data_IF_987510222267
#
_entry.id   IF_987510222267
#
_cell.length_a   1.000
_cell.length_b   1.000
_cell.length_c   1.000
_cell.angle_alpha   90.00
_cell.angle_beta   90.00
_cell.angle_gamma   90.00
#
_symmetry.space_group_name_H-M   'P 1'
#
loop_
_entity.id
_entity.type
_entity.pdbx_description
1 polymer ?
#
# COMPACT_ATOMS: atom_id res chain seq x y z
N UNK A 1 10.23 -5.53 14.30
CA UNK A 1 10.81 -4.41 13.71
C UNK A 1 9.54 -4.99 12.32
N UNK A 2 10.40 -6.58 11.54
CA UNK A 2 9.69 -6.74 10.68
C UNK A 2 8.28 -6.67 10.32
N UNK A 3 7.48 -7.55 11.41
CA UNK A 3 6.07 -7.86 12.07
C UNK A 3 5.34 -6.22 11.65
N UNK A 4 6.15 -5.23 12.20
CA UNK A 4 5.34 -3.79 12.47
C UNK A 4 4.85 -3.25 10.95
N UNK A 5 6.48 -3.47 10.11
CA UNK A 5 6.44 -2.77 8.99
C UNK A 5 5.26 -3.98 7.78
N UNK A 6 5.25 -4.83 8.32
CA UNK A 6 4.27 -5.67 7.47
C UNK A 6 2.78 -5.65 7.97
N UNK A 7 2.74 -4.83 8.71
CA UNK A 7 1.50 -4.65 9.38
C UNK A 7 0.77 -3.08 8.72
N UNK A 8 1.89 -2.42 8.32
CA UNK A 8 2.03 -1.08 7.80
C UNK A 8 1.82 -1.05 6.16
N UNK A 9 2.31 -2.08 5.91
CA UNK A 9 1.77 -2.10 4.26
C UNK A 9 1.50 -3.54 3.61
N UNK A 10 0.14 -3.70 4.49
CA UNK A 10 -0.38 -4.48 3.88
C UNK A 10 -1.85 -4.06 4.29
N UNK A 11 -3.24 -4.54 3.30
CA UNK A 11 -3.82 -4.17 3.48
C UNK A 11 -5.14 -4.80 4.75
N UNK A 12 -5.49 -3.52 5.46
CA UNK A 12 -6.62 -4.14 6.82
C UNK A 12 -7.68 -5.45 6.23
N UNK A 13 -7.69 -6.51 7.33
CA UNK A 13 -8.91 -6.95 7.29
C UNK A 13 -9.88 -6.33 7.56
N UNK A 14 -11.19 -6.21 6.54
CA UNK A 14 -12.63 -5.29 7.06
C UNK A 14 -12.90 -5.10 8.34
N UNK A 15 -12.60 -5.94 9.43
CA UNK A 15 -13.42 -6.03 10.56
C UNK A 15 -12.84 -5.50 11.83
N UNK A 16 -11.54 -4.93 11.70
CA UNK A 16 -10.92 -4.60 13.25
C UNK A 16 -10.71 -3.38 13.77
N UNK A 17 -12.59 -3.36 14.20
CA UNK A 17 -12.01 -0.99 14.51
C UNK A 17 -10.74 -0.37 15.03
N UNK A 18 -9.83 -1.85 15.59
CA UNK A 18 -8.96 -0.74 16.50
C UNK A 18 -7.92 -1.13 15.69
N UNK A 19 -7.80 -1.46 14.47
CA UNK A 19 -6.77 -1.84 13.35
C UNK A 19 -5.96 -0.36 13.13
N UNK A 20 -6.29 1.00 13.03
CA UNK A 20 -5.48 2.33 13.22
C UNK A 20 -5.02 2.28 14.36
N UNK A 21 -5.20 2.09 15.62
CA UNK A 21 -4.37 1.65 16.35
C UNK A 21 -3.52 1.03 16.91
N UNK A 22 -3.46 -0.23 16.91
CA UNK A 22 -2.44 -1.26 16.62
C UNK A 22 -1.38 -0.43 15.28
N UNK A 23 -1.46 -0.01 14.71
CA UNK A 23 -0.44 0.28 13.75
C UNK A 23 -0.39 1.81 14.16
N UNK A 24 -0.43 2.73 14.52
CA UNK A 24 0.24 3.50 15.36
C UNK A 24 0.54 3.20 16.70
N UNK A 25 0.74 2.07 17.59
CA UNK A 25 1.60 1.22 18.53
C UNK A 25 2.68 1.20 17.85
N UNK A 26 2.38 0.36 16.91
CA UNK A 26 3.14 -0.83 16.15
C UNK A 26 4.67 0.10 15.65
N UNK A 27 3.89 1.93 15.37
CA UNK A 27 5.33 2.62 14.22
C UNK A 27 5.87 3.15 16.00
N UNK A 28 5.14 3.87 17.24
CA UNK A 28 5.88 4.17 18.27
C UNK A 28 6.56 3.52 18.88
N UNK A 29 6.55 1.86 19.01
CA UNK A 29 7.27 0.69 19.29
C UNK A 29 8.61 0.56 18.62
N UNK A 30 8.59 0.72 17.34
CA UNK A 30 9.35 0.51 16.35
C UNK A 30 10.33 1.59 16.53
N UNK A 31 9.89 2.85 16.69
CA UNK A 31 11.12 3.73 16.83
C UNK A 31 11.78 3.50 18.46
N UNK A 32 11.21 2.80 19.37
CA UNK A 32 11.75 2.78 20.69
C UNK A 32 12.74 1.53 20.83
N UNK A 33 12.49 0.28 19.72
CA UNK A 33 13.05 -0.58 19.60
C UNK A 33 14.29 0.09 18.66
N UNK A 34 14.21 0.43 17.63
CA UNK A 34 15.45 0.79 16.92
C UNK A 34 16.54 1.76 17.86
N UNK A 35 15.85 2.59 18.74
CA UNK A 35 17.41 3.28 20.06
C UNK A 35 17.66 2.04 20.69
N UNK A 36 16.62 1.52 21.34
CA UNK A 36 16.88 0.22 22.09
C UNK A 36 18.68 -0.84 21.56
N UNK A 37 18.17 -0.92 20.13
CA UNK A 37 18.90 -1.84 19.13
C UNK A 37 20.26 -1.09 19.33
N UNK A 38 20.37 0.13 18.89
CA UNK A 38 21.47 1.04 19.09
C UNK A 38 22.06 1.04 19.84
N UNK A 39 21.73 1.47 20.92
CA UNK A 39 22.17 2.15 22.28
C UNK A 39 22.90 0.80 23.12
N UNK A 40 22.36 -0.65 22.52
CA UNK A 40 22.70 -1.61 23.50
C UNK A 40 23.85 -2.42 22.46
N UNK A 41 24.03 -2.41 21.31
CA UNK A 41 24.67 -2.93 20.57
C UNK A 41 26.20 -2.91 20.79
N UNK A 42 26.85 -4.25 20.74
CA UNK A 42 28.08 -3.85 20.72
C UNK A 42 29.01 -3.87 19.39
N UNK A 43 28.62 -4.48 18.42
CA UNK A 43 29.42 -4.20 17.32
C UNK A 43 28.69 -3.34 16.67
N UNK A 44 29.40 -2.86 15.82
CA UNK A 44 29.61 -1.19 14.96
C UNK A 44 28.24 -1.85 13.75
N UNK A 45 28.28 -3.13 12.82
CA UNK A 45 26.66 -3.15 12.30
C UNK A 45 25.22 -3.54 13.00
N UNK A 46 25.17 -4.01 14.31
CA UNK A 46 24.20 -3.40 15.47
C UNK A 46 23.82 -2.14 15.40
N UNK A 47 24.83 -1.13 15.83
CA UNK A 47 24.53 0.15 16.14
C UNK A 47 23.84 0.71 15.19
N UNK A 48 24.65 0.38 13.86
CA UNK A 48 23.89 1.32 12.49
C UNK A 48 23.03 0.27 11.78
N UNK A 49 22.07 -0.92 11.92
CA UNK A 49 21.11 -1.89 11.66
C UNK A 49 20.25 -0.74 11.94
N UNK A 50 19.69 -0.22 12.68
CA UNK A 50 18.71 0.48 13.03
C UNK A 50 18.63 1.67 12.23
N UNK A 51 19.30 2.44 11.69
CA UNK A 51 19.39 4.04 11.13
C UNK A 51 18.27 3.92 9.87
N UNK A 52 18.23 3.23 9.30
CA UNK A 52 17.14 3.03 8.15
C UNK A 52 15.74 3.70 8.78
N UNK A 53 15.39 3.01 9.88
CA UNK A 53 14.16 3.05 10.44
C UNK A 53 13.81 4.00 11.40
N UNK A 54 15.31 4.47 12.39
CA UNK A 54 15.18 5.58 12.71
C UNK A 54 15.22 7.30 11.48
N UNK A 55 15.83 6.94 10.36
CA UNK A 55 15.85 7.91 9.11
C UNK A 55 14.83 7.78 8.92
N UNK A 56 13.94 7.19 8.18
CA UNK A 56 12.94 6.46 7.99
C UNK A 56 11.51 7.26 8.99
N UNK A 57 11.53 7.24 9.87
CA UNK A 57 10.48 7.66 10.91
C UNK A 57 10.96 9.42 11.15
N UNK A 58 11.90 9.59 10.90
CA UNK A 58 12.41 11.05 11.18
C UNK A 58 11.70 11.76 9.89
N UNK A 59 12.23 11.59 8.48
CA UNK A 59 12.40 12.29 6.93
C UNK A 59 10.74 11.65 6.58
N UNK A 60 10.13 10.45 6.51
CA UNK A 60 8.99 10.44 5.87
C UNK A 60 7.81 10.28 7.10
N UNK A 61 7.83 10.74 8.15
CA UNK A 61 6.39 10.53 9.01
C UNK A 61 5.10 10.78 8.25
N UNK A 62 5.03 11.50 7.21
CA UNK A 62 3.69 11.91 6.45
C UNK A 62 3.28 10.23 5.76
N UNK A 63 4.47 9.64 5.25
CA UNK A 63 4.41 8.15 4.69
C UNK A 63 3.55 6.99 5.92
N UNK A 64 3.71 7.26 6.89
CA UNK A 64 3.42 6.20 7.55
C UNK A 64 2.18 6.66 7.97
N UNK A 65 1.97 7.95 8.77
CA UNK A 65 0.34 8.84 8.89
C UNK A 65 -0.51 8.02 7.57
N UNK A 66 -0.06 8.33 6.49
CA UNK A 66 -0.75 7.92 5.19
C UNK A 66 -1.20 6.25 5.28
N UNK A 67 -0.53 5.46 5.34
CA UNK A 67 -0.52 3.56 5.43
C UNK A 67 -1.38 3.80 6.76
N UNK A 68 -1.09 4.99 8.27
CA UNK A 68 -2.11 4.39 9.30
C UNK A 68 -3.33 4.71 8.96
N UNK A 69 -4.02 6.01 8.55
CA UNK A 69 -5.14 6.73 8.42
C UNK A 69 -5.68 6.32 6.79
N UNK A 70 -4.99 6.48 5.86
CA UNK A 70 -5.62 6.68 4.21
C UNK A 70 -5.21 5.48 3.69
N UNK A 71 -4.67 4.73 4.28
CA UNK A 71 -4.87 2.76 3.76
C UNK A 71 -3.77 3.36 2.21
N UNK A 72 -2.94 4.38 1.93
CA UNK A 72 -2.75 4.86 0.98
C UNK A 72 -0.87 4.52 0.83
N UNK A 73 -0.32 4.44 -0.39
CA UNK A 73 1.19 4.45 -0.45
C UNK A 73 1.56 5.25 -1.38
N UNK A 74 1.55 6.99 -1.10
CA UNK A 74 2.21 7.36 -2.74
C UNK A 74 3.16 7.39 -3.51
N UNK A 75 4.54 6.10 -2.64
CA UNK A 75 5.51 5.93 -3.17
C UNK A 75 5.07 5.08 -4.26
N UNK A 76 3.95 4.24 -4.05
CA UNK A 76 3.70 3.10 -4.97
C UNK A 76 4.37 1.81 -4.80
N UNK A 77 4.76 1.81 -3.70
CA UNK A 77 5.72 0.26 -3.25
C UNK A 77 5.10 -0.58 -2.73
N UNK A 78 4.38 -0.25 -1.93
CA UNK A 78 3.25 -1.39 -1.25
C UNK A 78 2.23 -2.16 -2.06
N UNK A 79 2.51 -2.91 -2.75
CA UNK A 79 0.98 -3.22 -3.77
C UNK A 79 -0.56 -3.25 -2.85
N UNK A 80 -0.34 -3.74 -1.94
CA UNK A 80 -1.58 -3.61 -1.24
C UNK A 80 -2.26 -2.53 -0.76
N UNK A 81 -1.78 -1.16 -0.87
CA UNK A 81 -1.80 0.15 -0.59
C UNK A 81 -2.20 0.83 -1.80
N UNK A 82 -2.21 0.04 -2.99
CA UNK A 82 -1.95 0.83 -4.39
C UNK A 82 -3.89 0.85 -4.74
N UNK A 83 -4.37 1.99 -5.03
CA UNK A 83 -5.55 2.80 -5.40
C UNK A 83 -5.58 2.50 -7.09
N UNK A 84 -6.65 1.85 -8.09
CA UNK A 84 -6.62 2.25 -9.30
C UNK A 84 -7.55 2.49 -9.76
N UNK A 85 -8.11 3.44 -10.90
CA UNK A 85 -9.72 4.25 -11.06
C UNK A 85 -9.43 3.64 -12.67
N UNK A 86 -10.62 3.92 -13.10
CA UNK A 86 -10.81 3.88 -14.56
C UNK A 86 -11.17 5.58 -14.95
N UNK A 87 -10.60 6.20 -15.63
CA UNK A 87 -11.11 7.29 -16.75
C UNK A 87 -12.27 6.71 -17.46
N UNK A 88 -13.49 7.25 -17.23
CA UNK A 88 -14.17 6.76 -18.20
C UNK A 88 -14.50 7.42 -19.31
N UNK A 89 -14.24 8.76 -19.46
CA UNK A 89 -13.60 9.21 -21.11
C UNK A 89 -12.44 8.10 -21.99
N UNK A 90 -11.64 7.70 -21.53
CA UNK A 90 -10.83 7.41 -22.22
C UNK A 90 -11.24 5.73 -22.24
N UNK A 91 -11.84 5.30 -21.51
CA UNK A 91 -12.17 3.65 -21.43
C UNK A 91 -13.10 3.05 -22.91
N UNK A 92 -12.62 2.34 -23.82
CA UNK A 92 -13.04 1.91 -25.04
C UNK A 92 -14.13 1.08 -25.03
N UNK A 93 -14.13 0.04 -23.60
CA UNK A 93 -14.79 -1.08 -23.39
C UNK A 93 -14.18 -2.57 -23.77
N UNK A 94 -13.17 -2.31 -23.90
CA UNK A 94 -12.39 -3.53 -24.87
C UNK A 94 -12.35 -4.52 -24.09
N UNK A 95 -12.48 -4.49 -22.48
CA UNK A 95 -12.62 -5.75 -21.15
C UNK A 95 -11.81 -6.56 -21.25
N UNK A 96 -10.25 -6.13 -21.56
CA UNK A 96 -9.00 -6.49 -21.44
C UNK A 96 -8.03 -6.44 -19.70
N UNK A 97 -8.91 -5.49 -19.40
CA UNK A 97 -8.64 -5.21 -18.15
C UNK A 97 -9.19 -6.04 -16.75
N UNK A 98 -10.67 -6.54 -17.23
CA UNK A 98 -11.60 -7.44 -16.26
C UNK A 98 -11.02 -8.84 -16.23
N UNK A 99 -10.78 -9.17 -17.84
CA UNK A 99 -10.55 -10.90 -17.94
C UNK A 99 -9.01 -11.06 -17.42
N UNK A 100 -8.47 -9.95 -17.33
CA UNK A 100 -6.88 -10.60 -16.40
C UNK A 100 -6.51 -10.15 -14.74
N UNK A 101 -8.07 -9.81 -14.37
CA UNK A 101 -7.74 -9.41 -13.38
C UNK A 101 -8.17 -10.57 -12.03
N UNK A 102 -7.43 -10.84 -11.75
CA UNK A 102 -6.95 -12.32 -10.63
C UNK A 102 -8.26 -12.34 -9.72
N UNK A 103 -8.41 -11.03 -9.22
CA UNK A 103 -9.79 -11.30 -8.27
C UNK A 103 -10.95 -10.51 -8.73
N UNK A 104 -11.13 -11.18 -10.01
CA UNK A 104 -12.49 -10.27 -10.73
C UNK A 104 -13.19 -8.93 -9.78
N UNK A 105 -11.92 -8.02 -9.76
CA UNK A 105 -12.90 -6.85 -9.06
C UNK A 105 -12.83 -5.60 -10.20
N UNK A 106 -12.90 -5.51 -11.61
CA UNK A 106 -13.18 -5.06 -12.33
C UNK A 106 -14.80 -5.15 -12.93
N UNK A 107 -16.04 -4.54 -12.96
CA UNK A 107 -16.69 -4.87 -13.51
C UNK A 107 -17.33 -3.64 -14.74
N UNK A 108 -18.10 -4.47 -15.66
CA UNK A 108 -18.85 -3.29 -16.85
C UNK A 108 -18.91 -4.25 -18.08
N UNK A 109 -19.62 -3.94 -18.26
CA UNK A 109 -20.41 -4.65 -20.10
C UNK A 109 -19.47 -4.17 -21.13
N UNK A 110 -19.32 -5.39 -21.82
CA UNK A 110 -18.38 -4.81 -23.62
C UNK A 110 -19.09 -3.43 -24.07
N UNK A 111 -17.99 -2.88 -24.32
CA UNK A 111 -18.65 -1.31 -25.36
C UNK A 111 -18.60 -0.17 -24.03
N UNK A 112 -18.68 -0.76 -22.94
CA UNK A 112 -19.19 0.15 -22.09
C UNK A 112 -17.80 0.46 -21.03
N UNK A 113 -17.49 1.47 -20.13
CA UNK A 113 -16.88 1.98 -19.15
C UNK A 113 -16.96 0.87 -18.71
N UNK A 114 -15.54 0.63 -17.78
CA UNK A 114 -15.46 -0.52 -16.64
C UNK A 114 -15.35 0.18 -15.78
N UNK A 115 -15.12 -0.08 -14.38
CA UNK A 115 -14.97 0.72 -12.46
C UNK A 115 -14.79 -0.70 -12.05
N UNK A 116 -13.59 -0.27 -11.02
CA UNK A 116 -12.77 -1.27 -10.22
C UNK A 116 -13.16 -0.94 -8.95
N UNK A 117 -13.98 -2.08 -8.32
CA UNK A 117 -14.41 -2.42 -6.83
C UNK A 117 -13.43 -2.48 -5.98
N UNK A 118 -12.99 -1.41 -5.02
CA UNK A 118 -11.59 -1.65 -4.79
C UNK A 118 -11.81 -2.42 -3.53
N UNK A 119 -13.31 -2.62 -2.59
CA UNK A 119 -12.84 -3.98 -1.89
C UNK A 119 -12.28 -5.20 -2.21
N UNK A 120 -12.25 -5.75 -3.52
CA UNK A 120 -12.35 -6.72 -4.13
C UNK A 120 -10.51 -6.55 -4.53
N UNK A 121 -9.91 -5.32 -4.78
CA UNK A 121 -8.42 -4.78 -5.64
C UNK A 121 -7.69 -5.31 -4.52
N UNK A 122 -6.73 -6.12 -4.72
CA UNK A 122 -5.46 -6.33 -4.35
C UNK A 122 -4.61 -5.27 -4.89
N UNK A 123 -4.82 -4.68 -5.75
CA UNK A 123 -3.33 -4.00 -6.24
C UNK A 123 -2.79 -4.34 -6.86
N UNK A 124 -2.76 -5.44 -7.68
CA UNK A 124 -1.73 -5.83 -8.51
C UNK A 124 -1.14 -5.68 -9.57
N UNK A 125 -1.80 -4.47 -10.02
CA UNK A 125 -1.43 -3.51 -11.21
C UNK A 125 -1.54 -3.73 -12.64
N UNK A 126 -2.06 -5.33 -13.16
CA UNK A 126 -1.90 -6.02 -14.23
C UNK A 126 -2.97 -5.24 -14.91
N UNK A 127 -4.20 -4.72 -14.47
CA UNK A 127 -4.87 -3.62 -15.44
C UNK A 127 -4.37 -2.93 -15.90
N UNK A 128 -3.46 -2.00 -15.34
CA UNK A 128 -3.01 -0.58 -15.09
C UNK A 128 -2.05 -0.98 -16.39
N UNK A 129 -1.05 -2.15 -16.52
CA UNK A 129 -0.28 -2.34 -17.68
C UNK A 129 -0.72 -3.28 -18.93
N UNK A 130 -1.89 -3.66 -18.61
CA UNK A 130 -2.68 -4.19 -19.74
C UNK A 130 -3.93 -3.17 -20.80
N UNK A 131 -3.42 -1.70 -19.95
CA UNK A 131 -4.44 -1.04 -20.74
C UNK A 131 -3.79 -0.46 -22.13
N UNK A 132 -3.98 -0.44 -22.98
CA UNK A 132 -3.80 0.30 -24.52
C UNK A 132 -3.71 1.08 -24.56
N UNK A 133 -5.10 1.93 -23.76
CA UNK A 133 -5.42 3.51 -24.00
C UNK A 133 -5.32 4.35 -22.93
N UNK A 134 -4.59 3.64 -21.76
CA UNK A 134 -3.93 4.60 -21.00
C UNK A 134 -5.19 5.00 -19.79
N UNK A 135 -6.29 4.46 -19.95
CA UNK A 135 -7.37 5.16 -19.44
C UNK A 135 -7.42 4.20 -17.87
N UNK A 136 -6.62 3.49 -17.29
CA UNK A 136 -6.49 3.62 -16.11
C UNK A 136 -5.37 4.26 -15.26
N UNK A 137 -5.84 4.79 -14.37
CA UNK A 137 -4.68 5.50 -13.24
C UNK A 137 -4.76 5.29 -11.74
N UNK A 138 -3.25 5.91 -11.35
CA UNK A 138 -3.26 5.54 -9.51
C UNK A 138 -3.49 6.83 -8.70
N UNK A 139 -4.04 6.93 -7.84
CA UNK A 139 -4.04 7.68 -7.13
C UNK A 139 -3.67 7.64 -5.83
#
# INVERSE_FOLDING_TARGET
MFEILELLTHKPAENDRHESLKRFKGVMQLGKLAEVIRDTSLCGLGKYAPNPVLSILKYFHEEFEEHIYDRHCRANVCKELKTFYIDVDKCTGCHACASNCPTQAIIGSPRKPHFIVEEKCIGCGVCYDTCKFVAIYQK
#
